data_IF_874082913825
#
_entry.id   IF_874082913825
#
_cell.length_a   1.000
_cell.length_b   1.000
_cell.length_c   1.000
_cell.angle_alpha   90.00
_cell.angle_beta   90.00
_cell.angle_gamma   90.00
#
_symmetry.space_group_name_H-M   'P 1'
#
loop_
_entity.id
_entity.type
_entity.pdbx_description
1 polymer ?
#
# COMPACT_ATOMS: atom_id res chain seq x y z
N UNK A 1 -26.94 5.99 -3.62
CA UNK A 1 -27.38 5.57 -2.59
C UNK A 1 -25.87 5.08 -2.02
N UNK A 2 -24.46 5.32 -0.95
CA UNK A 2 -23.46 4.57 -1.63
C UNK A 2 -23.75 3.60 0.12
N UNK A 3 -23.26 2.89 0.02
CA UNK A 3 -23.02 1.53 1.31
C UNK A 3 -21.79 2.06 1.52
N UNK A 4 -21.60 2.25 3.06
CA UNK A 4 -20.22 2.10 3.98
C UNK A 4 -19.65 0.56 3.07
N UNK A 5 -18.71 1.15 3.00
CA UNK A 5 -17.97 -0.32 2.21
C UNK A 5 -16.58 -0.09 3.59
N UNK A 6 -16.90 -1.40 4.01
CA UNK A 6 -15.78 -1.52 5.25
C UNK A 6 -14.81 -2.34 4.57
N UNK A 7 -13.12 -2.14 4.66
CA UNK A 7 -12.03 -2.42 4.46
C UNK A 7 -11.73 -3.57 5.63
N UNK A 8 -11.55 -4.21 5.59
CA UNK A 8 -11.63 -5.61 7.00
C UNK A 8 -10.13 -5.99 6.48
N UNK A 9 -8.91 -5.60 7.05
CA UNK A 9 -7.74 -6.26 7.50
C UNK A 9 -7.61 -7.23 8.43
N UNK A 10 -7.56 -8.51 8.04
CA UNK A 10 -6.98 -9.27 9.04
C UNK A 10 -5.51 -9.63 8.88
N UNK A 11 -5.06 -9.79 10.55
CA UNK A 11 -3.29 -9.80 10.74
C UNK A 11 -3.28 -11.00 11.54
N UNK A 12 -2.51 -11.94 11.68
CA UNK A 12 -2.71 -13.03 12.17
C UNK A 12 -1.17 -13.48 12.82
N UNK A 13 -0.77 -13.10 14.39
CA UNK A 13 0.29 -12.76 15.15
C UNK A 13 0.03 -13.91 15.66
N UNK A 14 1.37 -15.02 15.80
CA UNK A 14 1.84 -15.88 16.48
C UNK A 14 2.93 -15.63 17.38
N UNK A 15 2.87 -15.86 18.54
CA UNK A 15 3.97 -15.83 19.66
C UNK A 15 4.12 -17.21 20.60
N UNK A 16 5.55 -17.82 20.11
CA UNK A 16 5.42 -19.18 21.13
C UNK A 16 6.51 -18.38 22.17
N UNK A 17 6.43 -19.22 23.43
CA UNK A 17 6.68 -18.62 24.64
C UNK A 17 6.66 -20.44 25.77
N UNK A 18 7.50 -20.19 26.24
CA UNK A 18 7.93 -21.36 27.49
C UNK A 18 7.50 -21.05 28.70
N UNK A 19 6.15 -21.62 28.89
CA UNK A 19 5.05 -21.88 30.16
C UNK A 19 4.05 -22.32 29.86
N UNK A 20 3.45 -22.59 31.20
CA UNK A 20 1.61 -23.77 31.00
C UNK A 20 1.15 -22.88 30.42
N UNK A 21 0.08 -23.73 29.86
CA UNK A 21 -1.21 -23.69 28.95
C UNK A 21 -2.68 -22.68 30.09
N UNK A 22 -2.27 -23.00 31.26
CA UNK A 22 -2.86 -22.55 32.36
C UNK A 22 -2.42 -21.08 32.78
N UNK A 23 -1.51 -21.04 32.93
CA UNK A 23 -0.87 -20.05 33.22
C UNK A 23 -1.02 -18.91 32.68
N UNK A 24 -0.69 -19.24 30.73
CA UNK A 24 -0.79 -18.06 29.86
C UNK A 24 -2.36 -17.99 29.53
N UNK A 25 -3.18 -19.01 29.74
CA UNK A 25 -4.79 -18.92 29.88
C UNK A 25 -5.37 -18.02 30.72
N UNK A 26 -4.99 -18.12 32.09
CA UNK A 26 -4.97 -16.86 32.94
C UNK A 26 -5.17 -15.82 32.65
N UNK A 27 -3.90 -15.11 32.12
CA UNK A 27 -3.47 -14.05 31.21
C UNK A 27 -3.83 -13.46 30.78
N UNK A 28 -4.86 -14.26 29.28
CA UNK A 28 -5.19 -14.20 28.20
C UNK A 28 -6.87 -13.75 28.72
N UNK A 29 -7.55 -14.79 29.58
CA UNK A 29 -8.31 -14.76 29.90
C UNK A 29 -8.61 -13.26 30.82
N UNK A 30 -7.80 -12.79 31.82
CA UNK A 30 -7.59 -11.53 31.83
C UNK A 30 -7.31 -10.69 31.50
N UNK A 31 -7.61 -10.37 30.30
CA UNK A 31 -7.08 -9.38 28.87
C UNK A 31 -6.97 -8.11 30.25
N UNK A 32 -6.99 -7.44 30.67
CA UNK A 32 -6.05 -6.38 31.54
C UNK A 32 -4.76 -6.61 31.78
N UNK A 33 -4.85 -7.93 32.16
CA UNK A 33 -2.99 -8.39 32.83
C UNK A 33 -2.42 -8.56 30.87
N UNK A 34 -2.94 -8.73 30.11
CA UNK A 34 -2.80 -9.02 29.09
C UNK A 34 -2.20 -7.86 28.47
N UNK A 35 -2.78 -6.34 28.46
CA UNK A 35 -2.76 -5.88 27.81
C UNK A 35 -1.89 -4.61 28.84
N UNK A 36 -1.36 -4.81 30.24
CA UNK A 36 -0.63 -4.22 31.06
C UNK A 36 0.80 -4.70 30.47
N UNK A 37 1.04 -5.92 30.11
CA UNK A 37 2.09 -7.08 29.20
C UNK A 37 2.38 -5.91 28.03
N UNK A 38 1.68 -5.37 27.71
CA UNK A 38 2.25 -4.86 26.35
C UNK A 38 3.07 -3.39 26.67
N UNK A 39 4.83 -3.80 25.73
CA UNK A 39 6.04 -2.90 26.42
C UNK A 39 5.44 -1.28 25.64
N UNK A 40 4.07 -0.96 25.21
CA UNK A 40 3.77 0.65 24.88
C UNK A 40 2.93 0.97 25.64
N UNK A 41 1.94 0.11 25.99
CA UNK A 41 1.07 0.60 27.15
C UNK A 41 2.18 1.34 28.50
N UNK A 42 1.42 2.30 28.63
CA UNK A 42 1.77 3.42 29.85
C UNK A 42 0.72 3.76 30.69
N UNK A 43 -0.58 3.89 30.60
CA UNK A 43 -1.48 3.84 31.48
C UNK A 43 -2.63 3.32 30.74
N UNK A 44 -3.35 2.76 31.88
CA UNK A 44 -4.52 1.96 31.53
C UNK A 44 -5.55 2.65 32.79
N UNK A 45 -7.32 3.05 32.11
CA UNK A 45 -7.92 3.49 33.19
C UNK A 45 -9.59 2.71 33.17
N UNK A 46 -9.68 1.91 34.09
CA UNK A 46 -11.22 1.81 33.88
C UNK A 46 -12.53 2.00 33.62
N UNK A 47 -12.70 2.54 32.64
CA UNK A 47 -14.38 3.04 33.04
C UNK A 47 -15.42 2.22 33.62
N UNK A 48 -15.33 2.57 34.45
CA UNK A 48 -16.25 2.34 36.12
C UNK A 48 -17.67 2.72 35.50
N UNK A 49 -18.16 3.26 34.44
CA UNK A 49 -19.98 3.29 33.71
C UNK A 49 -19.80 1.55 33.01
N UNK A 50 -19.08 1.32 32.83
CA UNK A 50 -19.12 -0.02 31.60
C UNK A 50 -18.11 -1.17 31.77
N UNK A 51 -18.72 -2.71 32.42
CA UNK A 51 -17.65 -3.36 33.05
C UNK A 51 -16.76 -3.89 31.91
N UNK A 52 -15.68 -4.17 31.82
CA UNK A 52 -14.79 -4.49 31.40
C UNK A 52 -14.63 -3.70 30.01
N UNK A 53 -14.45 -2.68 30.42
CA UNK A 53 -14.02 -1.44 29.29
C UNK A 53 -12.68 -0.57 29.66
N UNK A 54 -11.93 -0.64 28.84
CA UNK A 54 -10.50 0.21 29.64
C UNK A 54 -10.36 1.15 28.49
N UNK A 55 -9.61 2.29 28.80
CA UNK A 55 -8.90 3.40 28.24
C UNK A 55 -7.22 2.82 28.28
N UNK A 56 -6.82 2.64 27.04
CA UNK A 56 -5.51 2.26 27.29
C UNK A 56 -4.58 3.48 26.31
N UNK A 57 -3.70 4.12 26.76
CA UNK A 57 -3.07 4.86 26.23
C UNK A 57 -1.71 4.18 26.32
N UNK A 58 -0.93 4.39 24.78
CA UNK A 58 0.17 3.92 24.76
C UNK A 58 1.45 5.36 24.17
N UNK A 59 2.47 4.65 24.68
CA UNK A 59 3.52 5.76 24.28
C UNK A 59 4.43 4.97 23.25
N UNK A 60 3.91 5.21 21.79
CA UNK A 60 4.57 4.75 20.88
C UNK A 60 5.55 5.64 20.56
N UNK A 61 6.77 5.22 19.97
CA UNK A 61 8.27 5.33 18.97
C UNK A 61 7.12 6.63 17.97
N UNK A 62 8.04 7.73 18.16
CA UNK A 62 7.19 8.30 17.29
C UNK A 62 7.68 8.15 15.49
N UNK A 63 7.15 7.77 14.77
CA UNK A 63 7.56 7.12 13.19
C UNK A 63 8.80 8.45 12.82
N UNK A 64 8.69 9.40 13.30
CA UNK A 64 9.78 11.20 13.25
C UNK A 64 10.95 10.77 13.38
N UNK A 65 11.49 9.63 14.55
CA UNK A 65 12.09 9.83 15.82
C UNK A 65 12.78 10.31 16.45
N UNK A 66 11.48 11.62 16.69
CA UNK A 66 11.49 12.95 17.34
C UNK A 66 10.29 12.58 18.45
N UNK A 67 10.86 11.87 19.82
CA UNK A 67 9.81 12.36 20.81
C UNK A 67 9.14 10.56 20.75
N UNK A 68 8.00 10.68 21.78
CA UNK A 68 6.67 9.51 21.58
C UNK A 68 5.43 10.28 21.49
N UNK A 69 5.09 9.28 20.58
CA UNK A 69 3.51 9.80 20.38
C UNK A 69 3.06 8.87 21.37
N UNK A 70 1.63 9.73 21.90
CA UNK A 70 0.46 9.30 22.72
C UNK A 70 -0.35 8.68 22.18
N UNK A 71 -0.60 7.20 21.70
CA UNK A 71 -1.69 7.01 21.25
C UNK A 71 -2.99 6.54 22.57
N UNK A 72 -4.83 6.71 22.18
CA UNK A 72 -5.33 6.24 23.29
C UNK A 72 -6.14 5.61 22.27
N UNK A 73 -7.08 4.44 22.93
CA UNK A 73 -8.12 3.45 22.68
C UNK A 73 -8.47 3.08 23.70
N UNK A 74 -10.01 2.79 23.49
CA UNK A 74 -11.14 2.02 23.97
C UNK A 74 -11.32 0.78 23.80
N UNK A 75 -10.99 -0.60 25.01
CA UNK A 75 -10.82 -1.17 24.61
C UNK A 75 -12.03 -2.29 25.52
N UNK A 76 -13.10 -2.83 25.10
CA UNK A 76 -13.71 -3.79 25.77
C UNK A 76 -13.38 -5.04 25.79
N UNK A 77 -13.66 -5.99 26.87
CA UNK A 77 -13.06 -7.47 26.85
C UNK A 77 -14.61 -8.46 26.84
N UNK A 78 -14.90 -9.22 25.59
CA UNK A 78 -15.35 -10.18 26.43
C UNK A 78 -15.19 -11.66 27.27
N UNK A 79 -15.90 -11.99 28.03
CA UNK A 79 -16.00 -13.30 28.86
C UNK A 79 -15.30 -14.36 28.17
N UNK A 80 -14.10 -15.07 28.97
CA UNK A 80 -13.65 -16.06 28.27
C UNK A 80 -14.69 -16.81 27.77
N UNK A 81 -13.96 -17.46 26.68
CA UNK A 81 -14.64 -18.51 25.59
C UNK A 81 -14.05 -19.63 25.48
N UNK A 82 -14.57 -21.10 25.79
CA UNK A 82 -14.28 -22.09 26.11
C UNK A 82 -14.54 -22.45 24.33
N UNK A 83 -13.14 -22.55 23.60
CA UNK A 83 -13.24 -23.02 22.20
C UNK A 83 -12.58 -24.43 21.62
N UNK A 84 -12.52 -25.17 20.55
CA UNK A 84 -12.24 -26.45 20.47
C UNK A 84 -11.07 -26.37 20.17
N UNK A 85 -10.39 -25.38 20.33
CA UNK A 85 -8.44 -25.42 19.76
C UNK A 85 -8.08 -24.70 20.95
N UNK A 86 -9.19 -24.21 22.01
CA UNK A 86 -8.16 -24.29 23.97
C UNK A 86 -9.36 -22.87 24.41
N UNK A 87 -8.30 -22.50 25.41
CA UNK A 87 -9.41 -20.95 25.79
C UNK A 87 -9.07 -19.63 25.47
N UNK A 88 -9.89 -18.78 25.52
CA UNK A 88 -9.41 -17.71 24.65
C UNK A 88 -10.39 -16.38 24.98
N UNK A 89 -10.15 -14.96 24.59
CA UNK A 89 -11.02 -14.12 24.52
C UNK A 89 -11.07 -13.54 23.63
N UNK A 90 -11.94 -12.71 23.22
CA UNK A 90 -12.63 -11.63 22.47
C UNK A 90 -12.41 -10.56 22.88
N UNK A 91 -12.02 -9.31 21.84
CA UNK A 91 -11.60 -8.18 22.44
C UNK A 91 -12.35 -7.17 21.38
N UNK A 92 -12.92 -6.15 21.68
CA UNK A 92 -13.24 -4.97 20.96
C UNK A 92 -12.70 -3.57 21.13
N UNK A 93 -12.32 -2.75 20.23
CA UNK A 93 -11.40 -1.50 20.38
C UNK A 93 -11.64 -0.59 19.57
N UNK A 94 -11.29 0.52 19.86
CA UNK A 94 -11.78 2.26 18.68
C UNK A 94 -10.30 2.59 19.15
N UNK A 95 -9.55 2.87 18.30
CA UNK A 95 -8.76 4.17 18.38
C UNK A 95 -9.63 5.78 18.78
N UNK A 96 -8.84 6.27 19.65
CA UNK A 96 -10.06 8.02 19.72
C UNK A 96 -9.00 8.75 19.37
N UNK A 97 -7.63 8.49 19.02
CA UNK A 97 -6.71 9.85 18.79
C UNK A 97 -6.30 9.91 17.27
N UNK A 98 -7.15 9.47 16.39
CA UNK A 98 -6.69 9.80 14.57
C UNK A 98 -8.10 10.26 14.05
N UNK A 99 -7.76 10.70 13.13
CA UNK A 99 -8.93 11.41 12.04
C UNK A 99 -9.53 10.31 11.85
N UNK A 100 -9.48 9.50 11.44
CA UNK A 100 -9.92 8.01 11.49
C UNK A 100 -10.10 7.44 12.53
N UNK A 101 -11.17 7.14 13.29
CA UNK A 101 -11.48 6.17 14.27
C UNK A 101 -11.09 4.81 14.14
N UNK A 102 -10.39 3.86 13.58
CA UNK A 102 -10.28 2.15 13.31
C UNK A 102 -11.34 1.57 14.35
N UNK A 103 -12.48 1.11 14.01
CA UNK A 103 -12.95 0.01 14.74
C UNK A 103 -11.88 -1.53 14.74
N UNK A 104 -11.33 -2.47 15.93
CA UNK A 104 -10.66 -3.23 15.59
C UNK A 104 -11.66 -4.35 16.16
N UNK A 105 -10.96 -5.98 15.96
CA UNK A 105 -11.74 -6.79 16.67
C UNK A 105 -10.35 -7.64 16.75
N UNK A 106 -9.85 -7.75 17.78
CA UNK A 106 -8.88 -8.85 18.15
C UNK A 106 -9.41 -10.23 18.76
N UNK A 107 -8.89 -11.14 18.31
CA UNK A 107 -9.14 -12.76 18.63
C UNK A 107 -8.05 -13.37 19.61
N UNK A 108 -8.04 -13.66 20.82
CA UNK A 108 -6.57 -14.35 20.91
C UNK A 108 -7.18 -15.73 21.50
N UNK A 109 -6.35 -16.24 21.18
CA UNK A 109 -6.30 -18.19 21.64
C UNK A 109 -4.69 -18.55 21.72
N UNK A 110 -4.99 -19.27 22.71
CA UNK A 110 -3.66 -20.11 23.50
C UNK A 110 -3.36 -21.62 22.89
N UNK A 111 -2.67 -21.93 22.67
CA UNK A 111 -2.20 -23.23 21.90
C UNK A 111 -1.24 -24.18 22.21
N UNK A 112 -1.55 -25.28 22.85
CA UNK A 112 -0.51 -26.27 23.24
C UNK A 112 0.41 -26.75 21.69
N UNK A 113 1.68 -26.82 22.05
CA UNK A 113 2.63 -27.36 20.96
C UNK A 113 2.87 -28.60 21.36
N UNK A 114 3.14 -29.09 20.24
CA UNK A 114 4.07 -30.63 20.24
C UNK A 114 5.16 -30.81 21.17
N UNK A 115 6.18 -29.47 21.30
CA UNK A 115 7.32 -29.35 22.27
C UNK A 115 6.75 -29.19 23.51
N UNK A 116 7.20 -30.11 24.52
CA UNK A 116 6.52 -30.38 25.96
C UNK A 116 6.64 -28.69 26.87
N UNK A 117 6.01 -28.11 27.43
CA UNK A 117 6.25 -26.89 28.42
C UNK A 117 6.28 -25.21 26.83
N UNK A 118 6.03 -25.60 25.85
CA UNK A 118 5.82 -24.48 24.64
C UNK A 118 4.34 -24.29 24.16
N UNK A 119 4.00 -23.25 24.29
CA UNK A 119 2.36 -22.52 24.45
C UNK A 119 2.55 -21.82 22.94
N UNK A 120 2.19 -21.84 22.19
CA UNK A 120 1.78 -20.70 21.14
C UNK A 120 0.73 -19.96 21.66
N UNK A 121 0.95 -18.48 21.64
CA UNK A 121 -1.00 -17.48 21.40
C UNK A 121 -0.92 -17.03 19.92
N UNK A 122 -1.99 -16.97 19.48
CA UNK A 122 -2.62 -16.98 18.31
C UNK A 122 -3.29 -15.33 18.54
N UNK A 123 -3.13 -14.67 17.93
CA UNK A 123 -3.67 -13.18 18.05
C UNK A 123 -4.26 -13.30 16.23
N UNK A 124 -5.73 -13.06 16.28
CA UNK A 124 -6.22 -12.90 14.92
C UNK A 124 -6.71 -11.13 15.12
N UNK A 125 -6.93 -10.02 14.65
CA UNK A 125 -6.89 -8.79 14.72
C UNK A 125 -7.09 -8.25 13.08
N UNK A 126 -8.80 -7.89 13.14
CA UNK A 126 -9.73 -7.85 12.43
C UNK A 126 -9.96 -6.12 12.78
N UNK A 127 -9.08 -5.33 11.82
CA UNK A 127 -8.93 -3.99 11.45
C UNK A 127 -10.55 -3.64 10.84
N UNK A 128 -11.11 -3.01 10.86
CA UNK A 128 -12.08 -2.09 10.01
C UNK A 128 -12.10 -0.80 10.06
N UNK A 129 -11.37 -0.20 8.92
CA UNK A 129 -10.75 1.07 8.34
C UNK A 129 -12.63 1.44 7.75
N UNK A 130 -13.22 2.57 8.77
CA UNK A 130 -14.33 2.98 8.49
C UNK A 130 -14.72 4.31 8.26
N UNK A 131 -15.42 5.38 7.37
CA UNK A 131 -15.65 6.82 7.32
C UNK A 131 -14.57 7.49 6.56
N UNK A 132 -13.35 7.61 6.41
CA UNK A 132 -12.81 8.80 6.01
C UNK A 132 -12.86 8.17 4.64
N UNK A 133 -12.40 6.84 3.83
CA UNK A 133 -11.86 6.68 2.50
C UNK A 133 -13.63 7.31 1.67
N UNK A 134 -14.79 6.85 2.11
CA UNK A 134 -15.46 7.19 1.42
C UNK A 134 -16.10 8.73 1.70
N UNK A 135 -15.79 9.76 2.82
CA UNK A 135 -15.40 11.05 2.58
C UNK A 135 -14.72 11.73 1.99
N UNK A 136 -13.48 11.59 1.69
CA UNK A 136 -12.12 12.01 1.22
C UNK A 136 -12.36 11.54 -0.07
N UNK A 137 -13.31 10.46 -0.82
CA UNK A 137 -13.45 9.83 -2.12
C UNK A 137 -14.73 10.39 -2.61
N UNK A 138 -15.63 11.19 -1.75
CA UNK A 138 -17.01 11.74 -1.90
C UNK A 138 -17.09 13.20 -2.47
N UNK A 139 -15.66 13.86 -1.36
CA UNK A 139 -14.93 15.19 -1.77
C UNK A 139 -14.63 15.14 -3.30
N UNK A 140 -13.13 13.86 -3.73
CA UNK A 140 -12.25 14.02 -4.53
C UNK A 140 -13.26 13.95 -5.55
N UNK A 141 -14.26 13.18 -5.80
CA UNK A 141 -15.51 12.80 -6.67
C UNK A 141 -16.14 14.30 -7.01
N UNK A 142 -16.68 15.01 -5.93
CA UNK A 142 -17.55 16.06 -6.16
C UNK A 142 -16.59 17.57 -6.52
N UNK A 143 -14.95 17.63 -6.15
CA UNK A 143 -14.35 19.17 -7.00
C UNK A 143 -12.91 18.62 -7.40
N UNK A 144 -13.07 18.20 -8.36
CA UNK A 144 -11.81 17.60 -9.38
C UNK A 144 -10.65 18.33 -9.42
N UNK A 145 -11.16 19.76 -8.96
CA UNK A 145 -9.90 20.62 -9.34
C UNK A 145 -9.36 21.26 -7.86
N UNK A 146 -9.83 20.13 -7.08
CA UNK A 146 -9.29 20.89 -5.65
C UNK A 146 -7.25 20.44 -5.35
N UNK A 147 -6.86 19.46 -6.31
CA UNK A 147 -5.67 19.03 -5.69
C UNK A 147 -4.59 20.26 -5.06
N UNK A 148 -5.02 21.64 -5.19
CA UNK A 148 -3.85 22.24 -4.68
C UNK A 148 -4.77 22.71 -2.85
N UNK A 149 -6.00 22.64 -3.06
CA UNK A 149 -6.44 22.90 -1.43
C UNK A 149 -6.40 21.95 -0.55
N UNK A 150 -6.80 20.68 -1.03
CA UNK A 150 -6.11 19.93 0.13
C UNK A 150 -4.57 18.95 0.39
N UNK A 151 -3.96 19.55 -0.32
CA UNK A 151 -2.31 19.67 -0.49
C UNK A 151 -2.27 20.99 0.52
N UNK A 152 -3.07 21.82 0.42
CA UNK A 152 -2.61 22.94 1.37
C UNK A 152 -3.35 22.19 2.36
N UNK A 153 -4.77 22.01 2.91
CA UNK A 153 -5.67 21.40 3.84
C UNK A 153 -4.74 20.39 4.55
N UNK A 154 -4.20 19.01 4.51
CA UNK A 154 -3.82 18.36 4.96
C UNK A 154 -2.46 18.33 5.27
N UNK A 155 -1.42 19.25 4.23
CA UNK A 155 -0.40 19.78 4.67
C UNK A 155 -0.29 20.76 5.55
N UNK A 156 -1.30 21.98 5.20
CA UNK A 156 -1.03 22.76 6.71
C UNK A 156 -1.72 22.26 8.20
N UNK A 157 -2.56 21.23 8.18
CA UNK A 157 -2.92 20.54 9.48
C UNK A 157 -2.07 19.86 9.67
N UNK A 158 -1.30 18.57 9.37
CA UNK A 158 0.08 17.74 9.56
C UNK A 158 1.18 19.16 10.10
N UNK A 159 1.22 20.34 9.19
CA UNK A 159 2.35 21.32 9.95
C UNK A 159 1.83 21.75 11.22
N UNK A 160 0.59 21.96 11.28
CA UNK A 160 -0.32 23.09 12.99
C UNK A 160 0.20 21.84 13.69
N UNK A 161 -0.33 20.33 13.28
CA UNK A 161 0.24 19.47 14.68
C UNK A 161 1.43 19.36 14.83
N UNK A 162 2.76 19.83 13.84
CA UNK A 162 4.04 19.55 14.01
C UNK A 162 4.23 21.13 14.42
N UNK A 163 3.45 22.10 14.41
CA UNK A 163 4.73 23.11 14.79
C UNK A 163 4.28 24.31 15.74
N UNK A 164 3.18 23.26 16.57
CA UNK A 164 2.97 23.35 17.96
C UNK A 164 3.64 22.76 19.22
N UNK A 165 4.73 21.80 18.20
CA UNK A 165 5.46 21.05 19.28
C UNK A 165 6.77 21.12 19.02
N UNK A 166 7.60 21.78 17.85
CA UNK A 166 8.69 22.28 17.88
C UNK A 166 9.38 23.40 17.03
N UNK A 167 9.82 24.52 17.83
CA UNK A 167 10.17 25.59 16.83
C UNK A 167 10.87 26.01 16.07
N UNK A 168 12.19 25.25 16.35
CA UNK A 168 13.25 25.35 15.65
C UNK A 168 14.17 24.09 15.39
N UNK A 169 13.31 23.37 14.35
CA UNK A 169 13.84 22.34 13.26
C UNK A 169 14.12 22.83 11.97
N UNK A 170 14.96 23.09 11.40
CA UNK A 170 15.77 24.09 10.12
C UNK A 170 15.80 22.68 9.36
N UNK A 171 15.87 21.05 9.86
CA UNK A 171 16.39 20.18 9.06
C UNK A 171 15.00 19.14 8.02
N UNK A 172 15.14 18.70 6.86
CA UNK A 172 14.73 18.43 6.15
C UNK A 172 13.69 17.19 6.74
N UNK A 173 12.62 17.24 6.77
CA UNK A 173 11.80 15.76 7.39
C UNK A 173 11.65 14.97 6.17
N UNK A 174 12.36 13.74 6.30
CA UNK A 174 12.25 12.75 5.95
C UNK A 174 11.06 12.04 6.23
N UNK A 175 9.62 11.76 5.53
CA UNK A 175 8.29 11.33 5.77
C UNK A 175 8.43 9.46 5.49
N UNK A 176 8.66 9.11 6.75
CA UNK A 176 8.74 7.78 6.77
C UNK A 176 7.87 6.68 7.36
N UNK A 177 6.76 5.82 7.16
CA UNK A 177 6.62 5.12 5.39
C UNK A 177 5.17 6.05 5.47
N UNK A 178 4.69 7.00 5.43
CA UNK A 178 3.58 7.09 4.56
C UNK A 178 3.56 6.36 3.50
N UNK A 179 4.87 6.19 2.38
CA UNK A 179 4.99 4.89 1.22
C UNK A 179 5.38 4.08 1.39
N UNK A 180 5.63 3.23 0.64
CA UNK A 180 5.93 1.71 0.43
C UNK A 180 6.17 1.87 -1.07
N UNK A 181 7.60 1.20 -1.04
CA UNK A 181 8.19 1.00 -1.97
C UNK A 181 7.65 -0.51 -2.65
N UNK A 182 7.69 -0.85 -4.00
CA UNK A 182 6.73 -1.58 -4.58
C UNK A 182 7.58 -2.40 -5.73
N UNK A 183 8.20 -3.46 -5.97
CA UNK A 183 8.58 -3.82 -7.21
C UNK A 183 7.32 -4.87 -8.29
N UNK A 184 7.20 -4.39 -9.48
CA UNK A 184 6.48 -4.99 -9.91
C UNK A 184 7.50 -6.39 -11.38
N UNK A 185 7.58 -7.18 -11.81
CA UNK A 185 7.95 -7.89 -12.74
C UNK A 185 7.37 -8.74 -13.80
N UNK A 186 7.30 -8.36 -14.81
CA UNK A 186 6.53 -8.70 -15.93
C UNK A 186 7.20 -9.39 -16.50
N UNK A 187 6.57 -10.59 -17.19
CA UNK A 187 7.85 -11.27 -18.41
C UNK A 187 6.77 -11.66 -19.24
N UNK A 188 6.83 -11.58 -20.68
CA UNK A 188 6.28 -11.84 -21.59
C UNK A 188 6.86 -12.37 -22.90
N UNK A 189 6.68 -13.80 -23.34
CA UNK A 189 7.60 -14.24 -24.42
C UNK A 189 6.56 -14.38 -25.64
N UNK A 190 7.17 -13.51 -27.06
CA UNK A 190 6.65 -13.28 -28.26
C UNK A 190 7.00 -13.83 -28.94
N UNK A 191 6.10 -14.33 -30.13
CA UNK A 191 6.58 -15.55 -31.07
C UNK A 191 7.16 -13.73 -32.16
N UNK A 192 8.41 -13.45 -32.57
CA UNK A 192 8.82 -12.62 -33.48
C UNK A 192 10.27 -12.37 -33.35
N UNK A 193 11.14 -12.01 -34.12
CA UNK A 193 12.45 -11.22 -34.03
C UNK A 193 12.88 -10.19 -32.99
N UNK A 194 13.75 -10.47 -32.69
CA UNK A 194 14.54 -9.14 -31.76
C UNK A 194 14.37 -7.86 -32.30
N UNK A 195 14.69 -7.56 -33.30
CA UNK A 195 14.25 -6.26 -34.49
C UNK A 195 13.05 -6.09 -33.77
N UNK A 196 12.08 -6.33 -34.49
CA UNK A 196 10.05 -6.21 -34.69
C UNK A 196 9.77 -5.74 -33.12
N UNK A 197 10.64 -6.18 -31.99
CA UNK A 197 10.13 -5.92 -30.81
C UNK A 197 10.79 -4.90 -30.09
N UNK A 198 12.10 -5.04 -30.23
CA UNK A 198 13.07 -3.71 -30.14
C UNK A 198 13.02 -2.30 -30.67
N UNK A 199 11.70 -2.46 -32.22
CA UNK A 199 11.54 -1.51 -32.30
C UNK A 199 10.17 -0.60 -31.62
N UNK A 200 9.50 -1.73 -31.10
CA UNK A 200 8.31 -0.90 -30.17
C UNK A 200 9.66 -0.43 -28.74
N UNK A 201 10.00 -1.18 -28.53
CA UNK A 201 10.72 -1.27 -26.97
C UNK A 201 12.05 -0.30 -26.66
N UNK A 202 12.12 -0.33 -28.19
CA UNK A 202 13.76 1.10 -28.00
C UNK A 202 12.66 2.65 -28.31
N UNK A 203 11.82 2.50 -28.43
CA UNK A 203 10.99 3.98 -28.32
C UNK A 203 9.84 4.25 -27.62
N UNK A 204 10.52 4.91 -26.64
CA UNK A 204 9.20 5.18 -25.43
C UNK A 204 7.80 5.65 -25.26
N UNK A 205 7.45 6.34 -26.46
CA UNK A 205 6.51 6.71 -27.72
C UNK A 205 5.93 6.12 -27.39
N UNK A 206 6.13 4.89 -28.82
CA UNK A 206 5.58 4.02 -28.92
C UNK A 206 5.28 2.75 -28.61
N UNK A 207 6.09 2.39 -27.19
CA UNK A 207 6.05 1.60 -26.24
C UNK A 207 4.85 2.04 -25.40
N UNK A 208 4.46 3.43 -24.84
CA UNK A 208 3.83 3.99 -24.23
C UNK A 208 2.23 4.16 -24.81
N UNK A 209 2.32 4.45 -25.80
CA UNK A 209 0.81 4.05 -26.66
C UNK A 209 0.21 3.02 -26.75
N UNK A 210 1.05 1.64 -26.34
CA UNK A 210 0.19 0.28 -26.32
C UNK A 210 -0.73 0.44 -25.00
N UNK A 211 -0.38 1.45 -23.82
CA UNK A 211 -0.90 1.10 -22.63
C UNK A 211 -2.46 1.44 -22.81
N UNK A 212 -3.36 0.97 -22.13
CA UNK A 212 -4.70 0.90 -22.54
C UNK A 212 -5.43 2.11 -21.95
N UNK A 213 -4.95 2.70 -20.77
CA UNK A 213 -5.25 4.01 -20.24
C UNK A 213 -5.16 5.50 -20.85
N UNK A 214 -3.41 5.34 -21.30
CA UNK A 214 -3.42 6.65 -22.31
C UNK A 214 -3.96 6.87 -23.26
N UNK A 215 -4.60 8.38 -22.69
CA UNK A 215 -5.32 8.98 -23.90
C UNK A 215 -4.52 10.05 -24.84
N UNK A 216 -3.79 10.73 -23.83
CA UNK A 216 -2.68 11.55 -24.59
C UNK A 216 -1.63 11.83 -23.84
N UNK A 217 -0.39 12.07 -25.21
CA UNK A 217 1.09 11.66 -25.07
C UNK A 217 1.28 13.22 -25.47
N UNK A 218 1.97 14.12 -24.94
CA UNK A 218 2.39 15.38 -25.46
C UNK A 218 4.20 15.33 -25.14
N UNK A 219 5.06 15.34 -26.04
CA UNK A 219 6.69 15.94 -25.75
C UNK A 219 6.48 17.32 -25.24
N UNK A 220 7.79 17.67 -24.00
CA UNK A 220 8.18 18.74 -24.12
C UNK A 220 9.02 19.59 -25.26
N UNK A 221 8.84 20.30 -25.61
CA UNK A 221 9.47 21.16 -26.13
C UNK A 221 10.96 21.82 -25.98
N UNK A 222 10.78 21.45 -24.82
CA UNK A 222 12.36 21.94 -24.52
C UNK A 222 13.41 20.50 -23.92
N UNK A 223 12.77 19.47 -23.29
CA UNK A 223 13.64 18.55 -23.84
C UNK A 223 12.33 17.43 -24.30
N UNK A 224 13.41 17.26 -25.37
CA UNK A 224 12.51 15.48 -25.66
C UNK A 224 12.31 14.27 -25.60
N UNK A 225 13.14 13.89 -24.43
CA UNK A 225 12.86 13.03 -23.43
C UNK A 225 11.57 13.21 -22.50
N UNK A 226 11.40 14.03 -22.52
CA UNK A 226 10.59 14.17 -20.94
C UNK A 226 9.05 14.51 -21.91
N UNK A 227 8.33 13.58 -21.10
CA UNK A 227 6.72 13.60 -22.27
C UNK A 227 5.57 13.97 -20.68
N UNK A 228 4.72 14.64 -21.32
CA UNK A 228 3.36 14.67 -20.18
C UNK A 228 2.20 13.70 -20.67
N UNK A 229 1.69 12.88 -19.79
CA UNK A 229 1.14 11.70 -20.06
C UNK A 229 -0.15 12.12 -19.44
N UNK A 230 -1.31 11.92 -20.20
CA UNK A 230 -2.64 12.00 -19.80
C UNK A 230 -3.56 10.61 -19.93
N UNK A 231 -3.71 10.10 -19.03
CA UNK A 231 -4.43 8.83 -18.47
C UNK A 231 -5.99 8.45 -18.45
N UNK A 232 -6.51 7.91 -18.61
CA UNK A 232 -8.20 7.83 -17.62
C UNK A 232 -7.77 6.39 -17.04
N UNK A 233 -8.12 6.23 -16.02
CA UNK A 233 -7.94 4.97 -15.05
C UNK A 233 -9.44 4.90 -14.49
N UNK A 234 -9.88 3.45 -14.07
CA UNK A 234 -10.91 2.94 -13.19
C UNK A 234 -10.34 3.51 -11.86
N UNK A 235 -11.24 4.44 -11.10
CA UNK A 235 -11.00 5.01 -9.86
C UNK A 235 -10.86 3.73 -9.14
N UNK A 236 -10.25 3.70 -7.84
CA UNK A 236 -10.69 2.70 -6.75
C UNK A 236 -12.00 1.75 -6.74
N UNK A 237 -11.71 0.64 -6.65
CA UNK A 237 -13.25 -0.15 -6.78
C UNK A 237 -14.23 -0.06 -8.13
N UNK A 238 -13.78 0.51 -9.07
CA UNK A 238 -14.13 0.52 -10.50
C UNK A 238 -15.42 1.31 -10.71
N UNK A 239 -15.96 2.05 -9.78
CA UNK A 239 -17.20 2.70 -9.88
C UNK A 239 -17.64 3.83 -10.60
N UNK A 240 -15.91 4.53 -10.95
CA UNK A 240 -16.21 5.87 -12.06
C UNK A 240 -15.16 5.57 -13.05
N UNK A 241 -14.31 6.52 -13.51
CA UNK A 241 -13.28 6.44 -14.41
C UNK A 241 -12.69 8.37 -13.85
N UNK A 242 -11.19 8.61 -13.72
CA UNK A 242 -10.48 9.48 -13.02
C UNK A 242 -9.56 9.82 -14.36
N UNK A 243 -9.42 11.01 -14.65
CA UNK A 243 -8.24 11.80 -15.34
C UNK A 243 -6.96 11.47 -14.09
N UNK A 244 -5.92 11.01 -14.34
CA UNK A 244 -4.70 11.29 -14.20
C UNK A 244 -3.63 11.67 -15.27
N UNK A 245 -2.31 12.87 -14.38
CA UNK A 245 -1.72 12.93 -15.57
C UNK A 245 -0.06 12.90 -14.36
N UNK A 246 0.89 12.93 -15.41
CA UNK A 246 2.20 12.47 -15.09
C UNK A 246 3.35 12.69 -16.02
N UNK A 247 4.19 13.04 -15.84
CA UNK A 247 5.79 13.15 -16.49
C UNK A 247 6.10 11.90 -16.57
N UNK A 248 6.86 11.47 -17.79
CA UNK A 248 7.74 10.97 -18.08
C UNK A 248 9.06 11.05 -19.06
N UNK A 249 10.32 10.34 -17.96
CA UNK A 249 11.46 10.54 -18.82
C UNK A 249 11.57 9.21 -19.26
N UNK A 250 11.84 9.30 -20.65
CA UNK A 250 12.44 8.19 -21.37
C UNK A 250 13.87 8.36 -21.88
N UNK A 251 14.94 7.73 -21.13
CA UNK A 251 16.10 7.34 -21.34
C UNK A 251 16.68 6.96 -22.99
N UNK A 252 17.46 6.99 -23.72
CA UNK A 252 18.02 6.55 -24.84
C UNK A 252 17.94 4.92 -24.84
N UNK A 253 18.15 4.48 -25.90
CA UNK A 253 18.24 2.89 -26.22
C UNK A 253 18.89 2.22 -25.36
N UNK A 254 18.67 1.10 -24.50
CA UNK A 254 20.06 0.88 -23.78
C UNK A 254 20.32 -0.73 -24.27
N UNK A 255 21.55 -1.12 -23.61
CA UNK A 255 21.60 -2.28 -24.41
C UNK A 255 22.42 -2.72 -23.19
N UNK A 256 22.07 -4.48 -22.07
CA UNK A 256 22.60 -4.34 -21.36
C UNK A 256 22.95 -6.08 -20.94
N UNK A 257 23.49 -6.44 -19.84
CA UNK A 257 23.41 -7.79 -19.55
C UNK A 257 21.36 -8.61 -19.44
N UNK A 258 21.05 -7.59 -19.20
CA UNK A 258 19.31 -8.13 -19.54
C UNK A 258 18.23 -7.72 -20.99
N UNK A 259 19.64 -7.22 -22.01
CA UNK A 259 19.37 -7.01 -23.48
C UNK A 259 18.96 -6.05 -23.99
N UNK A 260 18.16 -5.50 -24.50
CA UNK A 260 17.97 -4.28 -25.44
C UNK A 260 16.50 -3.71 -24.87
N UNK A 261 16.28 -2.40 -24.45
CA UNK A 261 15.39 -1.84 -24.38
C UNK A 261 15.68 -0.17 -23.68
N UNK A 262 14.76 0.16 -22.61
CA UNK A 262 14.57 1.41 -22.40
C UNK A 262 14.47 1.28 -20.92
N UNK A 263 14.82 2.34 -20.23
CA UNK A 263 14.61 2.96 -18.44
C UNK A 263 13.57 4.14 -18.83
N UNK A 264 12.58 4.32 -18.01
CA UNK A 264 11.82 5.40 -17.92
C UNK A 264 11.29 5.70 -16.90
N UNK A 265 11.87 7.09 -16.05
CA UNK A 265 10.78 6.94 -15.26
C UNK A 265 10.46 8.11 -15.04
N UNK A 266 9.11 8.05 -14.05
CA UNK A 266 7.94 9.25 -14.20
C UNK A 266 7.81 9.86 -12.74
N UNK A 267 7.08 10.96 -12.94
CA UNK A 267 6.53 11.38 -11.24
C UNK A 267 5.25 12.04 -11.70
N UNK A 268 4.18 11.16 -11.17
CA UNK A 268 2.91 11.52 -11.16
C UNK A 268 2.56 12.84 -10.39
N UNK A 269 1.52 13.49 -11.04
CA UNK A 269 1.11 14.81 -10.29
C UNK A 269 -0.13 14.54 -8.92
N UNK A 270 -0.51 13.42 -8.92
CA UNK A 270 -0.79 12.90 -7.32
C UNK A 270 0.49 12.37 -6.50
N UNK A 271 1.40 13.51 -6.09
CA UNK A 271 2.38 13.46 -6.02
C UNK A 271 2.11 12.72 -4.45
N UNK A 272 1.29 12.74 -3.88
CA UNK A 272 0.47 12.79 -2.09
C UNK A 272 0.34 10.52 -2.86
N UNK A 273 -0.12 10.36 -3.78
CA UNK A 273 -0.47 8.96 -3.98
C UNK A 273 0.52 8.16 -4.31
N UNK A 274 1.81 8.75 -5.53
CA UNK A 274 2.50 7.79 -5.70
C UNK A 274 3.54 8.91 -6.68
N UNK A 275 4.52 9.34 -5.57
CA UNK A 275 5.66 10.50 -6.09
C UNK A 275 6.33 10.22 -6.94
N UNK A 276 6.61 8.80 -7.18
CA UNK A 276 7.99 8.35 -8.15
C UNK A 276 7.34 7.15 -9.01
N UNK A 277 8.08 6.81 -10.16
CA UNK A 277 8.11 5.07 -11.01
C UNK A 277 9.13 5.81 -11.44
N UNK A 278 9.66 4.29 -11.40
CA UNK A 278 10.90 4.16 -12.34
C UNK A 278 10.36 2.47 -13.30
N UNK A 279 10.20 2.31 -14.43
CA UNK A 279 10.26 1.28 -15.49
C UNK A 279 11.85 0.41 -16.06
N UNK A 280 12.35 -0.41 -16.11
CA UNK A 280 13.24 -0.63 -16.99
C UNK A 280 12.67 -1.85 -17.99
N UNK A 281 12.66 -1.66 -19.13
CA UNK A 281 12.34 -2.82 -20.46
C UNK A 281 13.74 -3.37 -20.93
N UNK A 282 12.91 -4.32 -20.85
CA UNK A 282 14.13 -5.47 -21.33
C UNK A 282 14.02 -6.22 -22.88
N UNK A 283 14.37 -6.84 -23.72
CA UNK A 283 14.10 -7.90 -24.69
C UNK A 283 15.37 -8.75 -24.98
N UNK A 284 15.27 -9.56 -24.72
CA UNK A 284 16.30 -10.82 -25.33
C UNK A 284 15.56 -11.93 -26.18
N UNK A 285 16.59 -12.53 -27.13
CA UNK A 285 16.46 -13.85 -27.56
C UNK A 285 16.26 -15.02 -26.76
N UNK A 286 15.07 -15.90 -26.96
CA UNK A 286 15.25 -17.20 -25.68
C UNK A 286 15.89 -18.51 -26.80
N UNK A 287 15.94 -19.25 -26.07
CA UNK A 287 16.63 -20.29 -26.71
C UNK A 287 15.89 -21.02 -27.61
N UNK A 288 14.89 -20.85 -27.72
CA UNK A 288 13.74 -21.20 -28.89
C UNK A 288 13.66 -20.26 -29.88
N UNK A 289 14.28 -20.76 -31.18
CA UNK A 289 14.16 -19.89 -32.53
C UNK A 289 12.81 -18.44 -32.65
N UNK A 290 13.17 -17.46 -33.28
CA UNK A 290 11.92 -16.83 -33.43
C UNK A 290 11.48 -16.44 -32.12
N UNK A 291 11.79 -16.94 -31.17
CA UNK A 291 11.09 -16.23 -29.65
C UNK A 291 11.83 -15.33 -29.06
N UNK A 292 11.67 -14.09 -28.31
CA UNK A 292 11.96 -13.69 -27.70
C UNK A 292 10.78 -12.95 -26.32
N UNK A 293 12.02 -13.12 -25.07
CA UNK A 293 11.66 -12.60 -24.36
C UNK A 293 11.53 -10.76 -23.45
N UNK A 294 10.00 -10.19 -23.20
CA UNK A 294 10.53 -8.89 -22.73
C UNK A 294 10.25 -9.16 -21.37
N UNK A 295 10.98 -8.51 -20.64
CA UNK A 295 10.70 -8.45 -19.31
C UNK A 295 11.11 -6.65 -18.89
N UNK A 296 9.85 -6.89 -18.34
CA UNK A 296 9.56 -5.17 -17.39
C UNK A 296 9.61 -5.25 -15.77
N UNK A 297 10.42 -4.41 -15.36
CA UNK A 297 10.54 -4.23 -14.26
C UNK A 297 10.36 -2.75 -13.87
N UNK A 298 9.16 -2.46 -12.94
CA UNK A 298 8.32 -1.25 -12.62
C UNK A 298 8.58 -0.97 -10.61
N UNK A 299 9.40 -0.11 -10.17
CA UNK A 299 9.58 0.51 -9.34
C UNK A 299 8.74 1.73 -9.16
N UNK A 300 7.80 1.59 -7.98
CA UNK A 300 7.01 2.36 -7.54
C UNK A 300 6.63 2.83 -6.12
N UNK A 301 7.04 4.10 -5.63
CA UNK A 301 6.62 4.35 -4.03
C UNK A 301 5.43 4.72 -4.48
N UNK A 302 4.36 3.90 -3.56
CA UNK A 302 2.79 4.62 -3.36
C UNK A 302 2.24 4.42 -1.72
N UNK A 303 1.40 5.49 -1.35
CA UNK A 303 0.72 5.64 -0.35
C UNK A 303 0.27 4.49 -0.12
N UNK A 304 0.71 4.17 1.41
CA UNK A 304 0.66 2.55 2.00
C UNK A 304 -0.87 1.78 1.95
N UNK A 305 -1.88 2.73 2.01
CA UNK A 305 -3.32 2.74 2.03
C UNK A 305 -4.00 2.84 0.71
N UNK A 306 -3.32 3.31 -0.50
CA UNK A 306 -3.54 2.86 -2.12
C UNK A 306 -3.00 2.35 -2.77
N UNK A 307 -1.14 1.20 -1.69
CA UNK A 307 -0.25 0.15 -2.30
C UNK A 307 -1.03 -0.75 -3.33
N UNK A 308 -2.26 -1.42 -2.75
CA UNK A 308 -2.91 -2.66 -3.75
C UNK A 308 -3.29 -2.06 -4.81
N UNK A 309 -4.30 -0.72 -4.82
CA UNK A 309 -4.99 -0.48 -5.59
C UNK A 309 -3.92 -0.04 -7.30
N UNK A 310 -2.76 0.64 -6.61
CA UNK A 310 -1.91 1.11 -7.50
C UNK A 310 -1.40 0.21 -8.30
N UNK A 311 -0.59 -0.61 -7.24
CA UNK A 311 0.10 -2.05 -7.65
C UNK A 311 -0.62 -2.83 -8.27
N UNK A 312 -1.82 -3.46 -8.02
CA UNK A 312 -2.57 -3.85 -8.95
C UNK A 312 -3.10 -3.48 -10.85
N UNK A 313 -3.57 -2.09 -10.36
CA UNK A 313 -3.62 -0.79 -11.62
C UNK A 313 -2.80 -0.99 -12.49
N UNK A 314 -1.36 -1.11 -11.97
CA UNK A 314 -0.47 -1.02 -12.90
C UNK A 314 0.04 -1.97 -13.42
N UNK A 315 0.25 -3.30 -12.65
CA UNK A 315 0.44 -4.41 -13.11
C UNK A 315 -0.66 -4.94 -14.28
N UNK A 316 -1.97 -4.48 -14.13
CA UNK A 316 -3.07 -5.03 -15.34
C UNK A 316 -2.90 -4.22 -16.48
N UNK A 317 -2.46 -2.92 -16.29
CA UNK A 317 -2.26 -1.26 -17.55
C UNK A 317 -1.05 -2.36 -18.03
N UNK A 318 0.49 -2.69 -18.04
CA UNK A 318 1.37 -3.28 -18.49
C UNK A 318 1.18 -4.77 -18.75
N UNK A 319 0.71 -5.41 -18.21
CA UNK A 319 0.16 -6.71 -18.87
C UNK A 319 -0.51 -6.89 -20.06
N UNK A 320 -1.53 -5.89 -20.48
CA UNK A 320 -2.28 -5.34 -21.46
C UNK A 320 -1.32 -4.67 -22.54
N UNK A 321 -0.71 -3.81 -22.18
CA UNK A 321 0.65 -3.41 -23.19
C UNK A 321 1.15 -4.25 -23.57
N UNK A 322 1.84 -5.35 -22.92
CA UNK A 322 2.81 -6.48 -23.44
C UNK A 322 1.87 -7.76 -24.22
N UNK A 323 0.86 -7.74 -24.27
CA UNK A 323 -0.22 -8.53 -24.85
C UNK A 323 -0.42 -7.87 -26.10
N UNK A 324 -1.12 -6.71 -26.09
CA UNK A 324 -0.99 -5.18 -27.14
C UNK A 324 0.58 -5.46 -28.06
N UNK A 325 0.91 -5.39 -27.34
CA UNK A 325 2.45 -5.60 -28.24
C UNK A 325 2.88 -6.73 -29.13
N UNK A 326 2.76 -8.05 -27.93
CA UNK A 326 3.08 -9.57 -28.90
C UNK A 326 1.67 -9.59 -29.75
N UNK A 327 0.48 -9.07 -29.89
CA UNK A 327 -0.81 -9.09 -31.34
C UNK A 327 -0.14 -8.32 -32.62
N UNK A 328 -0.01 -7.15 -32.18
CA UNK A 328 0.98 -6.38 -33.27
C UNK A 328 2.30 -7.08 -33.82
N UNK A 329 3.14 -7.73 -33.14
CA UNK A 329 4.60 -8.34 -33.90
C UNK A 329 4.49 -9.40 -34.27
N UNK A 330 3.24 -10.30 -33.68
CA UNK A 330 2.96 -11.67 -34.06
C UNK A 330 2.01 -11.21 -35.46
N UNK A 331 1.49 -10.86 -35.61
CA UNK A 331 0.53 -10.40 -36.65
C UNK A 331 1.43 -10.42 -37.94
N UNK A 332 2.33 -9.41 -37.63
CA UNK A 332 3.14 -8.74 -39.01
C UNK A 332 4.05 -9.82 -39.38
N UNK A 333 4.49 -11.14 -38.28
CA UNK A 333 5.09 -12.06 -38.55
C UNK A 333 4.58 -12.80 -39.51
N UNK A 334 3.29 -13.13 -39.10
CA UNK A 334 2.18 -14.22 -40.05
C UNK A 334 2.19 -13.76 -41.57
N UNK A 335 2.27 -11.58 -42.41
CA UNK A 335 2.15 -11.48 -43.22
C UNK A 335 3.00 -11.47 -44.33
#
# INVERSE_FOLDING_TARGET
MLWPLYVNRTIVIRKRMRASVEAVSEIISNGELYMELQPFVIKMEQDHSKPRSYMFIERVPSPLGCGKLLNAYEVTFSPPVEAADGQGVNMWGRMIFTFVSPKFRSSLRVKETEEAGVVEVVEILVIEIMRVMTSLMTRMRNQPRLDQTLSLGLGWFLSLSLSSLCPNSTKSTMLWPLYIDRTIVIRRRIRASLAAVAEFTSDGEKYMRLQPFVMKMQEDTSNPCLYRVLERVPAPFGLWEMDNSFELVFSQPVEDEGGRGIDMSGQMDAKIVAPKVKSTVRVRETEEPGVVEVVEILSIQVLIFMASYVAGLIERAHKDLLSRLAERVEANASS
#
